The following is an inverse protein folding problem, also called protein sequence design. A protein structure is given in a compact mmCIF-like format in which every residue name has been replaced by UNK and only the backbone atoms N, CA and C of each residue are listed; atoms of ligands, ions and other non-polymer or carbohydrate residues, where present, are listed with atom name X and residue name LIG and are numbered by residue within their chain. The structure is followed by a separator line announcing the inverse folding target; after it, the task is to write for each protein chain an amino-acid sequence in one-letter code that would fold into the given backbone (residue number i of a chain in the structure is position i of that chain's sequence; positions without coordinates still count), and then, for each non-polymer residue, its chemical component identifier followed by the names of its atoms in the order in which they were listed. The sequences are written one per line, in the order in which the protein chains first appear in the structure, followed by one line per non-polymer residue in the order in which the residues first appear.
data_IF_532515489644
#
_entry.id   IF_532515489644
#
_cell.length_a   1.000
_cell.length_b   1.000
_cell.length_c   1.000
_cell.angle_alpha   90.00
_cell.angle_beta   90.00
_cell.angle_gamma   90.00
#
_symmetry.space_group_name_H-M   'P 1'
#
loop_
_entity.id
_entity.type
_entity.pdbx_description
1 polymer ?
#
# COMPACT_ATOMS: atom_id res chain seq x y z
N UNK A 1 65.24 -26.93 34.06
CA UNK A 1 64.85 -25.38 34.25
C UNK A 1 63.90 -25.51 32.94
N UNK A 2 62.91 -25.61 31.86
CA UNK A 2 62.00 -25.49 31.25
C UNK A 2 60.82 -24.54 31.31
N UNK A 3 61.20 -23.97 30.82
CA UNK A 3 59.97 -22.39 30.63
C UNK A 3 59.06 -23.15 29.26
N UNK A 4 57.78 -22.62 30.08
CA UNK A 4 56.96 -23.37 28.97
C UNK A 4 55.95 -21.43 28.34
N UNK A 5 56.41 -21.23 26.98
CA UNK A 5 55.37 -19.75 27.11
C UNK A 5 54.26 -20.56 26.26
N UNK A 6 53.36 -19.57 27.10
CA UNK A 6 51.80 -19.91 26.82
C UNK A 6 51.40 -18.65 25.54
N UNK A 7 51.35 -19.04 24.47
CA UNK A 7 50.61 -18.01 23.74
C UNK A 7 49.62 -17.92 23.54
N UNK A 8 48.72 -16.90 24.32
CA UNK A 8 47.31 -16.36 24.24
C UNK A 8 47.15 -15.63 22.81
N UNK A 9 46.39 -16.70 21.86
CA UNK A 9 45.98 -16.37 20.34
C UNK A 9 44.52 -15.41 21.17
N UNK A 10 44.35 -14.08 21.22
CA UNK A 10 43.25 -13.10 20.72
C UNK A 10 42.25 -13.17 19.64
N UNK A 11 41.43 -14.11 19.21
CA UNK A 11 40.45 -14.21 17.97
C UNK A 11 39.49 -13.03 18.34
N UNK A 12 40.16 -11.78 17.65
CA UNK A 12 39.21 -10.46 17.62
C UNK A 12 38.07 -10.84 16.47
N UNK A 13 36.55 -10.92 17.17
CA UNK A 13 35.67 -11.49 16.32
C UNK A 13 35.54 -9.91 15.90
N UNK A 14 35.50 -9.32 14.53
CA UNK A 14 35.29 -7.96 13.91
C UNK A 14 33.60 -8.35 13.69
N UNK A 15 33.03 -7.91 14.67
CA UNK A 15 31.36 -8.08 14.17
C UNK A 15 31.29 -6.96 13.06
N UNK A 16 31.02 -7.34 11.70
CA UNK A 16 30.90 -6.62 10.70
C UNK A 16 29.21 -6.13 11.39
N UNK A 17 28.95 -5.05 11.68
CA UNK A 17 27.50 -4.40 11.40
C UNK A 17 27.44 -4.27 10.35
N UNK A 18 26.68 -5.23 9.62
CA UNK A 18 25.83 -4.31 8.43
C UNK A 18 25.25 -3.40 8.70
N UNK A 19 25.88 -2.34 8.14
CA UNK A 19 24.88 -1.23 7.91
C UNK A 19 23.74 -1.07 7.29
N UNK A 20 22.50 -1.64 7.98
CA UNK A 20 21.40 -1.53 7.21
C UNK A 20 21.05 -0.69 6.08
N UNK A 21 20.98 -0.53 5.03
CA UNK A 21 20.75 -0.05 3.88
C UNK A 21 20.02 1.34 4.42
N UNK A 22 20.45 2.70 4.19
CA UNK A 22 19.55 3.83 4.20
C UNK A 22 18.47 3.92 2.96
N UNK A 23 16.92 3.66 2.91
CA UNK A 23 15.88 3.67 2.33
C UNK A 23 15.52 5.20 2.07
N UNK A 24 15.41 5.56 1.07
CA UNK A 24 14.91 6.33 0.67
C UNK A 24 13.37 6.71 1.42
N UNK A 25 13.59 8.45 1.89
CA UNK A 25 12.93 8.72 2.12
C UNK A 25 10.85 8.32 1.57
N UNK A 26 10.18 8.98 2.67
CA UNK A 26 8.61 8.51 1.91
C UNK A 26 8.11 9.57 0.58
N UNK A 27 8.64 10.65 1.41
CA UNK A 27 8.41 11.70 -0.14
C UNK A 27 8.85 11.19 -1.25
N UNK A 28 10.36 10.68 -1.22
CA UNK A 28 10.86 9.59 -2.64
C UNK A 28 10.22 9.02 -2.99
N UNK A 29 9.81 8.34 -2.34
CA UNK A 29 8.84 7.22 -2.39
C UNK A 29 7.51 7.01 -2.91
N UNK A 30 6.78 7.97 -2.61
CA UNK A 30 5.54 8.54 -3.07
C UNK A 30 5.47 9.37 -4.84
N UNK A 31 6.78 10.08 -4.48
CA UNK A 31 6.82 10.48 -6.33
C UNK A 31 7.68 9.32 -6.98
N UNK A 32 7.97 8.28 -6.55
CA UNK A 32 8.64 7.61 -7.98
C UNK A 32 7.59 6.71 -7.43
N UNK A 33 6.44 6.17 -6.37
CA UNK A 33 5.26 5.48 -6.97
C UNK A 33 4.34 5.80 -8.04
N UNK A 34 4.27 7.00 -8.42
CA UNK A 34 3.38 7.47 -9.74
C UNK A 34 2.23 7.09 -9.72
N UNK A 35 1.84 6.43 -10.64
CA UNK A 35 0.19 5.93 -10.53
C UNK A 35 0.29 4.24 -10.35
N UNK A 36 -0.73 3.88 -9.47
CA UNK A 36 -0.56 2.63 -8.85
C UNK A 36 -1.84 1.89 -9.12
N UNK A 37 -2.05 0.67 -9.19
CA UNK A 37 -3.30 -0.36 -9.23
C UNK A 37 -3.08 -1.33 -8.15
N UNK A 38 -4.50 -1.13 -7.79
CA UNK A 38 -5.59 -2.26 -7.25
C UNK A 38 -5.02 -3.75 -7.57
N UNK A 39 -4.21 -4.85 -7.53
CA UNK A 39 -4.71 -6.43 -7.13
C UNK A 39 -5.61 -6.72 -6.37
N UNK A 40 -6.86 -5.95 -6.67
CA UNK A 40 -7.79 -6.27 -5.42
C UNK A 40 -9.13 -7.31 -5.90
N UNK A 41 -9.66 -8.00 -5.74
CA UNK A 41 -10.89 -9.37 -5.01
C UNK A 41 -9.97 -10.34 -5.38
N UNK A 42 -8.56 -10.51 -5.06
CA UNK A 42 -7.38 -11.46 -5.10
C UNK A 42 -7.14 -12.18 -3.61
N UNK A 43 -6.69 -11.78 -3.18
CA UNK A 43 -5.64 -11.94 -1.97
C UNK A 43 -6.60 -11.36 -0.44
N UNK A 44 -7.51 -10.65 -0.81
CA UNK A 44 -8.13 -9.81 0.14
C UNK A 44 -9.62 -10.88 -0.32
N UNK A 45 -10.18 -11.45 -0.85
CA UNK A 45 -11.23 -12.61 -0.85
C UNK A 45 -11.42 -13.02 0.52
N UNK A 46 -12.17 -13.00 1.30
CA UNK A 46 -13.24 -13.45 2.28
C UNK A 46 -14.34 -13.45 2.42
N UNK A 47 -15.45 -14.59 3.22
CA UNK A 47 -16.29 -14.99 3.10
C UNK A 47 -17.61 -13.58 3.73
N UNK A 48 -17.05 -12.49 4.65
CA UNK A 48 -17.38 -11.42 4.95
C UNK A 48 -18.41 -11.83 6.04
N UNK A 49 -18.71 -12.90 6.85
CA UNK A 49 -19.71 -13.75 7.29
C UNK A 49 -19.52 -14.26 8.40
N UNK A 50 -18.92 -14.27 9.55
CA UNK A 50 -18.82 -15.45 10.83
C UNK A 50 -20.34 -16.49 10.78
N UNK A 51 -21.09 -16.62 9.82
CA UNK A 51 -22.23 -18.05 10.01
C UNK A 51 -22.50 -17.92 8.55
N UNK A 52 -22.17 -17.39 7.64
CA UNK A 52 -21.93 -17.92 5.69
C UNK A 52 -20.38 -18.16 5.96
N UNK A 53 -20.08 -18.81 6.18
CA UNK A 53 -18.31 -19.05 5.62
C UNK A 53 -18.50 -19.71 4.36
N UNK A 54 -18.91 -19.37 3.35
CA UNK A 54 -19.03 -19.68 1.96
C UNK A 54 -17.90 -20.27 1.59
N UNK A 55 -16.48 -19.85 1.35
CA UNK A 55 -15.00 -19.71 0.71
C UNK A 55 -14.36 -20.55 1.85
N UNK A 56 -14.45 -20.47 3.02
CA UNK A 56 -13.73 -21.46 4.20
C UNK A 56 -14.77 -23.16 3.73
N UNK A 57 -15.87 -23.09 3.25
CA UNK A 57 -16.58 -24.62 3.21
C UNK A 57 -16.20 -24.86 1.61
N UNK A 58 -16.18 -24.40 0.85
CA UNK A 58 -16.17 -24.65 -0.42
C UNK A 58 -14.50 -25.33 -0.79
N UNK A 59 -13.49 -24.16 -0.34
CA UNK A 59 -12.27 -24.00 -0.88
C UNK A 59 -11.34 -25.25 -0.14
N UNK A 60 -12.19 -26.21 1.36
CA UNK A 60 -11.75 -26.51 2.01
C UNK A 60 -10.02 -26.25 2.79
N UNK A 61 -10.00 -24.58 2.66
CA UNK A 61 -8.96 -23.92 2.85
C UNK A 61 -7.66 -23.56 2.03
N UNK A 62 -7.60 -24.44 0.80
CA UNK A 62 -6.88 -24.27 -0.23
C UNK A 62 -6.27 -22.87 -0.66
N UNK A 63 -5.04 -22.38 -0.38
CA UNK A 63 -4.66 -21.07 -0.70
C UNK A 63 -5.31 -20.44 -2.02
N UNK A 64 -5.22 -21.51 -2.81
CA UNK A 64 -5.44 -20.66 -4.63
C UNK A 64 -6.57 -20.42 -4.49
N UNK A 65 -7.85 -21.71 -3.79
CA UNK A 65 -9.01 -21.29 -4.06
C UNK A 65 -9.60 -19.72 -3.03
N UNK A 66 -9.01 -19.58 -2.54
CA UNK A 66 -9.34 -17.99 -1.71
C UNK A 66 -8.78 -16.82 -3.03
N UNK A 67 -7.71 -16.88 -3.43
CA UNK A 67 -7.28 -15.87 -4.31
C UNK A 67 -8.23 -15.87 -5.41
N UNK A 68 -9.14 -17.10 -5.59
CA UNK A 68 -10.17 -16.88 -6.81
C UNK A 68 -11.36 -17.14 -6.61
N UNK A 69 -11.96 -16.84 -5.62
CA UNK A 69 -13.31 -17.20 -4.85
C UNK A 69 -13.79 -16.02 -5.14
N UNK A 70 -13.20 -14.52 -5.58
CA UNK A 70 -14.23 -13.58 -6.02
C UNK A 70 -14.25 -13.73 -7.52
N UNK A 71 -14.09 -14.58 -8.42
CA UNK A 71 -13.97 -14.47 -9.95
C UNK A 71 -12.42 -13.92 -10.02
N UNK A 72 -12.00 -13.58 -9.83
CA UNK A 72 -10.50 -13.77 -10.18
C UNK A 72 -9.92 -15.24 -10.85
N UNK A 73 -8.85 -15.08 -11.87
CA UNK A 73 -7.73 -16.07 -11.96
C UNK A 73 -7.04 -16.00 -11.25
N UNK A 74 -6.47 -16.83 -10.80
CA UNK A 74 -4.97 -17.23 -10.35
C UNK A 74 -4.00 -15.64 -10.67
N UNK A 75 -3.21 -15.27 -10.18
CA UNK A 75 -2.28 -14.22 -10.51
C UNK A 75 -0.85 -14.25 -11.03
N UNK A 76 -0.27 -14.43 -12.08
CA UNK A 76 0.59 -14.61 -13.04
C UNK A 76 1.69 -13.23 -12.97
N UNK A 77 2.44 -13.19 -12.62
CA UNK A 77 3.74 -12.67 -13.35
C UNK A 77 3.73 -11.62 -14.80
N UNK A 78 3.13 -12.21 -16.11
CA UNK A 78 2.59 -11.68 -17.04
C UNK A 78 1.50 -11.17 -16.65
N UNK A 79 0.61 -11.06 -15.89
CA UNK A 79 -0.07 -9.54 -15.17
C UNK A 79 0.38 -8.46 -14.73
N UNK A 80 1.68 -8.55 -13.92
CA UNK A 80 2.33 -7.56 -13.26
C UNK A 80 3.28 -6.58 -14.55
N UNK A 81 3.89 -7.58 -15.42
CA UNK A 81 4.59 -7.24 -16.81
C UNK A 81 3.80 -6.16 -17.32
N UNK A 82 2.17 -6.75 -17.92
CA UNK A 82 1.03 -5.60 -18.54
C UNK A 82 1.25 -4.22 -17.95
N UNK A 83 0.58 -4.60 -16.65
CA UNK A 83 1.16 -3.27 -16.12
C UNK A 83 1.81 -2.16 -15.93
N UNK A 84 3.01 -2.98 -15.47
CA UNK A 84 4.46 -2.09 -16.09
C UNK A 84 4.62 -1.19 -17.30
N UNK A 85 4.34 -2.42 -18.17
CA UNK A 85 4.67 -1.71 -19.72
C UNK A 85 3.58 -0.84 -19.57
N UNK A 86 2.61 -0.71 -19.29
CA UNK A 86 1.06 0.55 -19.68
C UNK A 86 2.43 1.69 -18.70
N UNK A 87 2.80 1.83 -18.24
CA UNK A 87 3.06 2.73 -17.36
C UNK A 87 2.75 3.30 -15.87
N UNK A 88 2.45 2.08 -15.24
CA UNK A 88 2.39 1.84 -13.67
C UNK A 88 3.56 1.89 -13.13
N UNK A 89 3.93 2.06 -12.30
CA UNK A 89 4.97 2.07 -11.62
C UNK A 89 4.88 1.37 -10.12
N UNK A 90 3.95 1.04 -9.39
CA UNK A 90 2.95 0.50 -8.42
C UNK A 90 1.83 0.00 -8.36
N UNK A 91 1.88 -1.26 -7.43
CA UNK A 91 0.83 -2.25 -7.32
C UNK A 91 0.61 -2.46 -5.38
N UNK A 92 -0.60 -2.17 -5.43
CA UNK A 92 -1.23 -2.35 -3.68
C UNK A 92 -2.02 -3.63 -4.02
N UNK A 93 -1.12 -4.68 -3.19
CA UNK A 93 -2.07 -6.31 -3.46
C UNK A 93 -2.74 -6.09 -1.73
N UNK A 94 -4.34 -6.35 -1.73
CA UNK A 94 -4.88 -6.10 -0.59
C UNK A 94 -4.55 -7.43 -0.33
N UNK A 95 -4.47 -7.84 1.18
CA UNK A 95 -4.49 -8.97 1.83
C UNK A 95 -5.14 -8.81 3.11
N UNK A 96 -6.57 -9.92 2.96
CA UNK A 96 -7.14 -10.83 4.24
C UNK A 96 -6.04 -11.91 5.36
N UNK A 97 -6.09 -11.99 6.55
CA UNK A 97 -5.31 -12.85 6.81
C UNK A 97 -6.20 -12.93 7.98
N UNK A 98 -7.25 -13.29 8.86
CA UNK A 98 -8.00 -13.59 9.47
C UNK A 98 -8.72 -15.19 9.48
N UNK A 99 -8.65 -15.34 7.83
CA UNK A 99 -8.75 -16.91 7.27
C UNK A 99 -7.70 -17.91 7.44
N UNK A 100 -6.46 -17.08 6.96
CA UNK A 100 -5.50 -17.56 7.43
C UNK A 100 -4.43 -17.78 8.59
N UNK A 101 -5.16 -17.20 9.73
CA UNK A 101 -4.41 -17.34 11.07
C UNK A 101 -5.19 -18.25 11.98
N UNK A 102 -4.00 -19.13 12.74
CA UNK A 102 -4.80 -19.76 14.14
C UNK A 102 -5.60 -21.26 13.89
N UNK A 103 -5.97 -21.80 14.49
CA UNK A 103 -6.60 -23.04 14.38
C UNK A 103 -8.33 -22.49 14.13
N UNK A 104 -9.06 -22.74 13.20
CA UNK A 104 -10.99 -22.67 13.18
C UNK A 104 -11.22 -23.47 14.05
N UNK A 105 -12.29 -23.35 14.93
CA UNK A 105 -12.82 -23.49 16.27
C UNK A 105 -13.91 -24.72 15.65
N UNK A 106 -14.57 -24.81 14.58
CA UNK A 106 -15.13 -25.77 13.66
C UNK A 106 -15.38 -25.08 11.90
N UNK A 107 -15.91 -26.12 11.71
CA UNK A 107 -15.82 -26.14 10.22
C UNK A 107 -17.03 -25.26 9.47
N UNK A 108 -17.86 -24.65 10.54
CA UNK A 108 -19.27 -24.07 9.93
C UNK A 108 -19.49 -23.13 11.14
N UNK A 109 -19.13 -22.47 11.89
CA UNK A 109 -19.08 -21.32 12.55
C UNK A 109 -17.55 -20.80 12.38
N UNK A 110 -17.52 -19.23 12.35
CA UNK A 110 -16.17 -18.34 13.03
C UNK A 110 -16.87 -18.10 14.17
N UNK A 111 -16.22 -18.76 15.32
CA UNK A 111 -16.34 -17.92 16.52
C UNK A 111 -14.82 -16.91 16.65
N UNK A 112 -15.03 -15.44 16.21
CA UNK A 112 -13.88 -14.82 16.55
C UNK A 112 -13.47 -14.70 18.20
N UNK A 113 -14.72 -14.59 18.92
CA UNK A 113 -14.25 -14.44 20.19
C UNK A 113 -13.72 -15.94 21.07
N UNK A 114 -13.75 -17.12 20.29
CA UNK A 114 -12.47 -18.31 20.23
C UNK A 114 -11.46 -18.36 19.62
N UNK A 115 -11.47 -17.08 19.27
CA UNK A 115 -10.29 -17.35 18.07
C UNK A 115 -9.02 -17.07 18.66
N UNK A 116 -8.01 -17.38 18.36
CA UNK A 116 -7.02 -17.66 19.56
C UNK A 116 -5.37 -17.86 18.37
N UNK A 117 -5.48 -16.70 17.70
CA UNK A 117 -4.57 -16.62 16.17
C UNK A 117 -3.04 -16.75 16.87
N UNK A 118 -2.51 -17.38 16.42
CA UNK A 118 -0.99 -17.40 16.86
C UNK A 118 -0.02 -17.18 15.92
N UNK A 119 -0.20 -18.09 15.20
CA UNK A 119 0.46 -17.95 13.72
C UNK A 119 -0.04 -17.99 12.12
N UNK A 120 0.34 -17.52 11.07
CA UNK A 120 -0.17 -17.39 9.43
C UNK A 120 0.23 -18.55 9.16
N UNK A 121 -1.29 -19.30 8.47
CA UNK A 121 -0.22 -20.26 7.48
C UNK A 121 0.98 -20.40 6.52
N UNK A 122 1.78 -21.33 6.48
CA UNK A 122 3.09 -20.93 5.68
C UNK A 122 2.57 -21.03 4.30
N UNK A 123 1.44 -21.89 3.79
CA UNK A 123 1.77 -21.51 2.25
C UNK A 123 0.86 -20.24 1.77
N UNK A 124 0.00 -19.76 2.77
CA UNK A 124 -0.56 -18.26 2.42
C UNK A 124 0.41 -17.50 2.51
N UNK A 125 1.40 -17.28 3.14
CA UNK A 125 2.37 -16.48 3.37
C UNK A 125 3.29 -16.53 2.37
N UNK A 126 3.50 -17.66 1.62
CA UNK A 126 4.43 -17.93 0.48
C UNK A 126 3.47 -17.68 -1.00
N UNK A 127 2.35 -17.72 -0.66
CA UNK A 127 1.78 -17.03 -2.17
C UNK A 127 2.04 -15.51 -2.07
N UNK A 128 1.23 -14.81 -0.74
CA UNK A 128 1.58 -13.76 -0.56
C UNK A 128 2.80 -13.14 -1.09
N UNK A 129 3.97 -13.97 -0.91
CA UNK A 129 5.60 -13.36 -0.89
C UNK A 129 5.99 -13.25 -3.03
N UNK A 130 5.46 -14.88 -3.09
CA UNK A 130 4.94 -14.99 -4.52
C UNK A 130 4.81 -13.78 -5.97
N UNK A 131 4.24 -13.36 -5.22
CA UNK A 131 2.97 -12.16 -6.05
C UNK A 131 3.79 -10.96 -5.52
N UNK A 132 3.97 -10.72 -4.80
CA UNK A 132 5.31 -9.62 -3.95
C UNK A 132 6.87 -9.71 -4.65
N UNK A 133 7.13 -10.78 -5.10
CA UNK A 133 8.28 -11.22 -5.92
C UNK A 133 7.86 -10.40 -7.59
N UNK A 134 6.94 -11.52 -8.06
CA UNK A 134 6.28 -10.34 -8.89
C UNK A 134 6.82 -8.99 -9.31
N UNK A 135 5.95 -8.19 -8.17
CA UNK A 135 6.28 -6.65 -8.16
C UNK A 135 7.70 -6.05 -8.23
N UNK A 136 8.37 -6.58 -7.29
CA UNK A 136 9.72 -6.26 -6.62
C UNK A 136 10.72 -6.37 -7.79
N UNK A 137 10.85 -7.67 -8.52
CA UNK A 137 11.59 -8.23 -9.74
C UNK A 137 10.99 -7.81 -10.73
N UNK A 138 9.93 -6.93 -10.89
CA UNK A 138 9.93 -6.51 -12.22
C UNK A 138 10.13 -4.89 -12.01
N UNK A 139 10.84 -4.44 -10.97
CA UNK A 139 11.71 -3.07 -10.45
C UNK A 139 10.31 -2.31 -10.20
N UNK A 140 8.72 -2.32 -9.38
CA UNK A 140 7.42 -1.91 -9.04
C UNK A 140 7.55 -1.99 -7.87
N UNK A 141 7.18 -0.70 -7.59
CA UNK A 141 6.48 -0.63 -5.67
C UNK A 141 5.44 -1.45 -5.66
N UNK A 142 5.80 -2.14 -4.60
CA UNK A 142 4.40 -3.33 -3.83
C UNK A 142 4.46 -2.79 -2.32
N UNK A 143 2.70 -2.72 -2.38
CA UNK A 143 2.01 -2.51 -1.02
C UNK A 143 1.11 -3.61 -0.70
N UNK A 144 1.51 -4.05 0.86
CA UNK A 144 0.78 -5.08 1.28
C UNK A 144 0.11 -4.33 2.35
N UNK A 145 -0.86 -4.95 3.14
CA UNK A 145 -1.80 -4.41 3.85
C UNK A 145 -2.41 -5.59 4.99
N UNK A 146 -2.87 -5.32 5.84
CA UNK A 146 -3.48 -5.91 6.65
C UNK A 146 -5.63 -5.26 6.13
N UNK A 147 -5.95 -6.05 5.52
CA UNK A 147 -7.20 -5.62 4.67
C UNK A 147 -8.62 -5.81 5.05
N UNK A 148 -9.33 -6.71 5.08
CA UNK A 148 -11.02 -7.03 5.36
C UNK A 148 -10.45 -7.99 6.66
N UNK A 149 -9.46 -7.40 7.36
CA UNK A 149 -9.39 -8.23 8.61
C UNK A 149 -10.26 -6.62 9.68
N UNK A 150 -10.19 -5.58 8.41
CA UNK A 150 -11.08 -4.46 9.12
C UNK A 150 -12.45 -4.30 8.18
N UNK A 151 -13.38 -3.15 8.26
CA UNK A 151 -13.96 -2.98 7.35
C UNK A 151 -15.71 -3.06 8.28
N UNK A 152 -16.41 -3.42 7.63
CA UNK A 152 -18.16 -3.67 8.20
C UNK A 152 -18.69 -4.76 8.61
N UNK A 153 -17.87 -5.96 7.87
CA UNK A 153 -18.13 -7.29 7.77
C UNK A 153 -17.80 -7.67 9.44
N UNK A 154 -18.62 -9.23 9.56
CA UNK A 154 -18.81 -9.41 10.74
C UNK A 154 -17.72 -10.34 11.27
N UNK A 155 -17.11 -10.73 10.67
CA UNK A 155 -15.61 -11.07 9.99
C UNK A 155 -14.15 -9.95 10.50
N UNK A 156 -14.55 -8.83 10.47
CA UNK A 156 -13.39 -7.62 10.56
C UNK A 156 -13.31 -7.78 12.59
N UNK A 157 -12.11 -8.20 12.62
CA UNK A 157 -12.00 -8.33 13.93
C UNK A 157 -11.14 -6.81 14.34
N UNK A 158 -10.92 -6.48 13.51
CA UNK A 158 -10.25 -4.84 14.38
C UNK A 158 -11.09 -3.92 14.01
N UNK A 159 -11.28 -3.14 15.16
CA UNK A 159 -12.38 -1.83 15.22
C UNK A 159 -12.01 -0.78 15.91
N UNK A 160 -12.42 0.47 15.24
CA UNK A 160 -11.63 1.40 15.61
C UNK A 160 -12.88 1.85 16.96
N UNK A 161 -11.84 1.13 18.04
CA UNK A 161 -12.37 1.58 19.62
C UNK A 161 -11.34 1.33 20.51
N UNK A 162 -10.95 1.68 21.60
CA UNK A 162 -9.52 1.42 22.50
C UNK A 162 -9.88 0.40 23.30
N UNK A 163 -11.01 -0.25 23.58
CA UNK A 163 -11.19 -1.52 24.06
C UNK A 163 -11.62 -2.33 23.36
N UNK A 164 -11.70 -2.34 21.52
CA UNK A 164 -11.29 -3.52 20.61
C UNK A 164 -9.23 -3.17 20.42
N UNK A 165 -8.35 -2.57 20.59
CA UNK A 165 -7.50 -2.29 20.28
C UNK A 165 -6.79 -2.99 21.66
N UNK A 166 -7.62 -2.61 22.58
CA UNK A 166 -6.68 -3.57 24.39
C UNK A 166 -7.19 -5.18 24.38
N UNK A 167 -7.86 -5.13 23.42
CA UNK A 167 -8.10 -7.00 23.26
C UNK A 167 -7.55 -7.53 22.21
N UNK A 168 -6.61 -7.07 21.43
CA UNK A 168 -6.77 -7.32 19.41
C UNK A 168 -4.98 -6.89 19.41
N UNK A 169 -4.19 -6.00 20.49
CA UNK A 169 -3.44 -5.01 20.65
C UNK A 169 -2.00 -6.45 19.98
N UNK A 170 -1.83 -7.25 21.01
CA UNK A 170 -0.98 -8.68 21.03
C UNK A 170 -1.17 -9.47 19.38
N UNK A 171 -2.24 -9.45 19.14
CA UNK A 171 -2.46 -10.58 17.92
C UNK A 171 -2.25 -9.71 16.54
N UNK A 172 -2.22 -8.30 16.68
CA UNK A 172 -2.50 -7.44 15.94
C UNK A 172 -0.66 -7.43 15.66
N UNK A 173 0.26 -7.00 16.96
CA UNK A 173 1.48 -7.03 17.14
C UNK A 173 2.54 -8.11 16.31
N UNK A 174 1.55 -9.42 17.04
CA UNK A 174 2.11 -10.54 16.44
C UNK A 174 1.89 -11.15 14.97
N UNK A 175 0.75 -10.23 14.27
CA UNK A 175 0.48 -10.68 12.54
C UNK A 175 1.66 -9.72 12.42
N UNK A 176 1.71 -8.71 12.22
CA UNK A 176 3.27 -7.57 11.72
C UNK A 176 4.30 -7.85 11.63
N UNK A 177 4.50 -8.89 12.90
CA UNK A 177 5.89 -9.23 13.24
C UNK A 177 6.28 -10.52 12.73
N UNK A 178 5.02 -11.08 11.87
CA UNK A 178 5.71 -12.26 11.21
C UNK A 178 5.64 -12.12 9.65
N UNK A 179 4.77 -10.86 9.34
CA UNK A 179 4.61 -10.14 8.10
C UNK A 179 5.83 -9.66 7.83
N UNK A 180 6.47 -8.94 8.74
CA UNK A 180 7.59 -8.09 8.75
C UNK A 180 8.93 -8.89 8.47
N UNK A 181 8.91 -10.18 9.72
CA UNK A 181 9.87 -10.71 9.88
C UNK A 181 10.43 -12.01 8.29
N UNK A 182 9.42 -12.02 7.41
CA UNK A 182 9.06 -12.98 6.32
C UNK A 182 9.67 -11.81 4.80
N UNK A 183 9.20 -10.30 5.18
CA UNK A 183 10.16 -9.60 4.36
C UNK A 183 10.99 -8.34 4.70
N UNK A 184 12.27 -9.20 5.88
CA UNK A 184 13.03 -7.79 6.19
C UNK A 184 14.13 -7.75 5.58
N UNK A 185 14.15 -8.55 4.40
CA UNK A 185 15.29 -8.41 3.44
C UNK A 185 15.34 -7.89 2.51
N UNK A 186 13.66 -7.40 1.58
CA UNK A 186 12.93 -6.72 0.97
C UNK A 186 13.81 -5.31 1.03
N UNK A 187 14.27 -5.07 -0.45
CA UNK A 187 14.40 -3.52 -0.83
C UNK A 187 13.34 -2.41 -0.35
N UNK A 188 13.80 -1.44 -0.58
CA UNK A 188 12.54 -0.20 -0.53
C UNK A 188 11.33 -0.57 -0.73
N UNK A 189 11.41 -1.02 -2.25
CA UNK A 189 9.99 -0.95 -3.38
C UNK A 189 9.14 -1.47 -2.58
N UNK A 190 9.18 -2.52 -1.60
CA UNK A 190 8.15 -2.90 -0.76
C UNK A 190 7.68 -2.20 0.66
N UNK A 191 6.58 -1.74 0.55
CA UNK A 191 5.85 -0.84 1.86
C UNK A 191 4.91 -1.69 2.98
N UNK A 192 4.86 -1.40 3.86
CA UNK A 192 3.97 -1.84 4.56
C UNK A 192 2.77 -0.49 4.83
N UNK A 193 1.79 -1.47 5.09
CA UNK A 193 0.11 -0.49 5.10
C UNK A 193 -0.65 -1.38 6.20
N UNK A 194 -0.51 -0.62 7.08
CA UNK A 194 -0.72 -0.94 8.67
C UNK A 194 -2.09 -1.76 8.59
N UNK A 195 -3.19 -0.92 8.39
CA UNK A 195 -4.64 -1.47 7.99
C UNK A 195 -4.80 -0.55 6.62
N UNK A 196 -6.18 -1.31 6.42
CA UNK A 196 -7.31 -0.71 5.26
C UNK A 196 -8.04 0.26 5.88
N UNK A 197 -9.46 0.32 5.97
CA UNK A 197 -10.45 0.74 6.30
C UNK A 197 -11.45 0.31 7.31
N UNK A 198 -10.32 0.72 8.87
CA UNK A 198 -10.79 0.76 10.06
C UNK A 198 -12.13 1.27 10.59
N UNK A 199 -13.26 0.64 10.70
CA UNK A 199 -14.57 1.65 10.98
C UNK A 199 -14.39 1.20 12.66
N UNK A 200 -15.66 2.69 13.64
CA UNK A 200 -15.95 1.96 14.76
C UNK A 200 -16.92 1.16 14.71
N UNK A 201 -17.08 0.75 16.25
CA UNK A 201 -18.19 -0.05 16.41
C UNK A 201 -19.85 -0.09 15.95
N UNK A 202 -19.69 0.95 15.37
CA UNK A 202 -21.43 1.16 14.70
C UNK A 202 -21.10 0.65 13.25
N UNK A 203 -20.09 0.45 12.18
CA UNK A 203 -19.87 0.57 11.54
C UNK A 203 -20.52 1.88 10.40
N UNK A 204 -19.71 3.45 11.17
CA UNK A 204 -19.60 4.42 10.52
C UNK A 204 -18.32 4.64 9.62
N UNK A 205 -19.03 5.00 8.39
CA UNK A 205 -18.43 5.11 7.18
C UNK A 205 -18.10 7.13 7.09
N UNK A 206 -17.28 7.54 6.57
CA UNK A 206 -17.06 8.87 6.13
C UNK A 206 -16.09 9.34 7.77
N UNK A 207 -17.15 9.42 8.71
CA UNK A 207 -16.70 9.97 9.96
C UNK A 207 -16.63 9.19 10.96
N UNK A 208 -16.08 9.09 12.31
CA UNK A 208 -16.23 8.00 13.05
C UNK A 208 -17.81 8.45 13.99
N UNK A 209 -18.61 7.89 14.81
CA UNK A 209 -19.88 7.69 15.39
C UNK A 209 -20.82 8.46 14.43
N UNK A 210 -20.57 8.38 12.70
CA UNK A 210 -21.51 8.92 11.89
C UNK A 210 -23.20 7.74 11.96
N UNK A 211 -22.40 6.53 12.38
CA UNK A 211 -24.06 5.46 12.19
C UNK A 211 -24.46 5.04 13.89
N UNK A 212 -24.00 5.89 14.91
CA UNK A 212 -24.14 5.73 16.13
C UNK A 212 -25.73 6.31 16.34
N UNK A 213 -26.07 5.34 17.32
CA UNK A 213 -27.99 5.61 17.42
C UNK A 213 -28.69 6.83 17.66
N UNK A 214 -28.88 7.43 17.48
CA UNK A 214 -29.84 8.55 17.91
C UNK A 214 -28.87 10.05 17.23
N UNK A 215 -27.78 10.06 17.45
CA UNK A 215 -27.10 11.28 16.87
C UNK A 215 -25.34 11.25 16.55
N UNK A 216 -24.64 11.68 15.95
CA UNK A 216 -23.37 11.85 16.87
C UNK A 216 -22.82 11.98 17.86
N UNK A 217 -22.02 11.34 18.16
CA UNK A 217 -21.57 10.98 19.65
C UNK A 217 -19.79 11.31 20.20
N UNK A 218 -19.89 12.58 20.57
CA UNK A 218 -17.75 12.98 20.04
C UNK A 218 -17.49 12.40 21.21
N UNK A 219 -18.14 12.01 22.58
CA UNK A 219 -16.73 10.81 23.12
C UNK A 219 -16.84 9.44 22.34
N UNK A 220 -17.26 8.85 21.89
CA UNK A 220 -17.10 7.53 20.80
C UNK A 220 -16.68 7.99 19.68
N UNK A 221 -16.62 9.04 18.73
CA UNK A 221 -15.82 9.28 17.74
C UNK A 221 -13.57 9.97 18.74
N UNK A 222 -14.01 10.60 19.66
CA UNK A 222 -12.77 10.60 20.06
C UNK A 222 -12.22 9.40 20.49
N UNK A 223 -13.06 8.22 21.38
CA UNK A 223 -12.58 7.07 21.62
C UNK A 223 -12.12 6.69 19.89
N UNK A 224 -12.67 6.65 18.94
CA UNK A 224 -12.25 5.62 17.82
C UNK A 224 -11.18 6.14 17.00
N UNK A 225 -11.05 7.86 16.81
CA UNK A 225 -9.42 8.45 16.26
C UNK A 225 -8.24 7.95 17.33
N UNK A 226 -8.49 7.98 18.50
CA UNK A 226 -7.32 7.71 19.26
C UNK A 226 -6.88 5.83 19.46
N UNK A 227 -7.91 5.44 19.12
CA UNK A 227 -7.82 3.82 18.62
C UNK A 227 -6.97 3.48 17.17
N UNK A 228 -7.36 4.21 16.40
CA UNK A 228 -6.46 4.34 15.17
C UNK A 228 -5.53 4.81 15.26
N UNK A 229 -4.98 5.80 16.10
CA UNK A 229 -3.32 6.02 16.30
C UNK A 229 -2.59 5.50 17.42
N UNK A 230 -3.40 4.17 18.01
CA UNK A 230 -2.71 3.45 18.78
C UNK A 230 -2.63 1.86 17.74
N UNK A 231 -3.19 1.80 16.71
CA UNK A 231 -3.27 0.50 15.98
C UNK A 231 -1.74 1.21 15.33
N UNK A 232 -1.92 2.29 14.70
CA UNK A 232 -0.94 2.79 13.68
C UNK A 232 0.78 2.86 14.26
N UNK A 233 0.78 2.99 16.00
CA UNK A 233 1.83 3.19 17.07
C UNK A 233 2.15 1.71 16.90
N UNK A 234 1.58 0.58 17.26
CA UNK A 234 1.64 -0.44 17.34
C UNK A 234 2.09 -1.29 16.30
N UNK A 235 1.62 -1.04 15.11
CA UNK A 235 1.84 -1.26 13.61
C UNK A 235 3.53 -0.99 13.32
N UNK A 236 4.05 0.62 13.55
CA UNK A 236 5.26 1.18 13.57
C UNK A 236 6.09 0.69 14.34
N UNK A 237 5.88 0.12 15.33
CA UNK A 237 6.71 -0.57 16.55
C UNK A 237 7.14 -2.11 16.21
N UNK A 238 6.37 -3.04 16.08
CA UNK A 238 6.00 -4.29 15.53
C UNK A 238 6.95 -4.58 14.89
N UNK A 239 6.98 -3.36 13.22
CA UNK A 239 7.66 -3.70 12.37
C UNK A 239 9.00 -3.52 12.48
N UNK A 240 9.77 -2.23 13.01
CA UNK A 240 10.59 -1.82 13.03
C UNK A 240 11.52 -2.52 14.11
N UNK A 241 10.67 -2.99 15.11
CA UNK A 241 11.39 -4.01 16.09
C UNK A 241 11.57 -5.90 15.29
N UNK A 242 11.33 -5.74 14.12
CA UNK A 242 12.24 -6.63 13.45
C UNK A 242 13.52 -6.61 12.65
N UNK A 243 14.14 -5.64 13.01
CA UNK A 243 15.06 -4.69 12.63
C UNK A 243 15.36 -5.56 10.86
N UNK A 244 16.64 -5.26 10.41
CA UNK A 244 17.23 -5.59 8.98
C UNK A 244 16.64 -4.15 8.17
N UNK A 245 16.43 -4.59 7.16
CA UNK A 245 15.86 -3.41 6.30
C UNK A 245 14.45 -2.87 6.48
N UNK A 246 13.91 -3.12 7.71
CA UNK A 246 12.20 -2.75 8.14
C UNK A 246 13.03 -1.56 9.03
N UNK A 247 13.90 -1.56 10.11
CA UNK A 247 14.18 -0.38 10.03
C UNK A 247 14.51 0.91 9.56
N UNK A 248 14.47 1.18 8.41
CA UNK A 248 14.08 2.04 7.63
C UNK A 248 12.99 1.94 5.80
N UNK A 249 11.93 0.95 6.34
CA UNK A 249 11.23 0.69 5.89
C UNK A 249 10.03 1.77 5.47
N UNK A 250 9.66 2.34 4.26
CA UNK A 250 8.93 3.03 4.39
C UNK A 250 7.33 2.56 4.46
N UNK A 251 6.54 3.23 5.77
CA UNK A 251 5.36 2.64 6.62
C UNK A 251 4.02 3.23 6.19
N UNK A 252 2.92 2.81 5.85
CA UNK A 252 1.94 3.69 5.64
C UNK A 252 0.60 3.22 6.83
N UNK A 253 -0.02 4.44 7.39
CA UNK A 253 -0.82 4.30 8.33
C UNK A 253 -2.23 5.11 7.24
N UNK A 254 -3.45 4.67 7.67
CA UNK A 254 -4.40 5.04 6.99
C UNK A 254 -5.12 6.21 8.20
N UNK A 255 -6.24 7.71 7.72
CA UNK A 255 -6.95 7.91 8.59
C UNK A 255 -8.32 6.79 8.95
N UNK A 256 -9.12 7.52 9.67
CA UNK A 256 -10.31 6.35 10.13
C UNK A 256 -11.14 6.36 8.75
N UNK A 257 -11.17 4.96 8.67
CA UNK A 257 -12.20 4.43 7.57
C UNK A 257 -11.19 4.91 6.11
N UNK A 258 -10.44 5.08 5.98
CA UNK A 258 -9.38 5.47 5.11
C UNK A 258 -10.14 7.35 4.24
N UNK A 259 -10.91 7.48 5.22
CA UNK A 259 -11.54 9.07 5.09
C UNK A 259 -10.54 9.93 4.54
N UNK A 260 -11.34 10.82 3.33
CA UNK A 260 -10.57 11.71 2.52
C UNK A 260 -10.89 13.27 3.30
N UNK A 261 -11.97 13.56 4.18
CA UNK A 261 -12.93 14.33 4.06
C UNK A 261 -13.64 15.20 3.45
N UNK A 262 -13.62 14.46 2.25
CA UNK A 262 -14.05 15.34 0.91
C UNK A 262 -16.19 15.53 1.46
N UNK A 263 -16.77 16.66 0.72
CA UNK A 263 -17.70 16.88 0.89
C UNK A 263 -18.23 18.53 1.78
N UNK A 264 -19.36 18.70 1.99
CA UNK A 264 -19.53 20.10 2.62
C UNK A 264 -21.21 19.42 3.65
N UNK A 265 -21.23 18.47 3.57
CA UNK A 265 -22.81 17.96 3.84
C UNK A 265 -23.15 17.73 5.26
N UNK A 266 -21.85 17.61 6.19
CA UNK A 266 -21.29 17.65 7.37
C UNK A 266 -20.13 18.25 8.17
N UNK A 267 -20.35 18.70 9.33
CA UNK A 267 -19.30 19.85 9.98
C UNK A 267 -18.03 19.07 10.74
N UNK A 268 -18.31 17.26 10.61
CA UNK A 268 -17.76 16.31 11.28
C UNK A 268 -16.36 15.23 10.25
N UNK A 269 -16.89 15.41 8.68
CA UNK A 269 -16.10 15.06 7.72
C UNK A 269 -14.46 15.31 7.84
N UNK A 270 -14.00 16.23 7.89
CA UNK A 270 -12.31 16.66 8.48
C UNK A 270 -12.05 16.31 9.72
N UNK A 271 -12.90 15.25 10.69
CA UNK A 271 -12.42 14.89 11.88
C UNK A 271 -11.15 13.84 11.85
N UNK A 272 -11.66 12.84 10.83
CA UNK A 272 -10.51 11.86 9.97
C UNK A 272 -9.19 12.34 10.00
N UNK A 273 -8.94 13.65 9.18
CA UNK A 273 -7.81 14.31 9.39
C UNK A 273 -7.58 14.56 10.04
N UNK A 274 -8.26 15.63 10.76
CA UNK A 274 -7.52 16.69 11.75
C UNK A 274 -7.08 15.90 13.03
N UNK A 275 -7.61 14.65 13.45
CA UNK A 275 -7.20 13.56 14.33
C UNK A 275 -6.08 12.66 13.78
N UNK A 276 -5.67 12.43 12.96
CA UNK A 276 -4.76 11.60 12.34
C UNK A 276 -3.54 12.34 12.90
N UNK A 277 -2.67 11.31 13.57
CA UNK A 277 -1.45 11.68 14.39
C UNK A 277 -0.03 11.26 13.62
N UNK A 278 0.59 11.42 13.47
CA UNK A 278 1.96 10.74 12.84
C UNK A 278 2.87 9.92 13.94
N UNK A 279 2.65 8.82 13.47
CA UNK A 279 3.22 8.06 14.62
C UNK A 279 4.92 8.00 15.10
N UNK A 280 5.25 8.38 16.66
CA UNK A 280 6.75 7.99 16.50
C UNK A 280 7.41 6.82 15.95
N UNK A 281 8.61 7.54 15.48
CA UNK A 281 9.27 6.07 14.80
C UNK A 281 10.77 6.67 14.81
N UNK A 282 11.38 6.03 14.95
CA UNK A 282 12.89 6.45 14.97
C UNK A 282 13.52 6.30 13.51
N UNK A 283 12.88 6.11 12.56
CA UNK A 283 13.06 6.12 11.34
C UNK A 283 12.45 7.53 10.66
N UNK A 284 13.23 8.81 10.76
CA UNK A 284 12.71 9.50 9.86
C UNK A 284 11.88 10.11 9.12
N UNK A 285 11.10 10.47 8.63
CA UNK A 285 10.56 10.39 7.42
C UNK A 285 10.30 9.23 6.59
N UNK A 286 9.98 8.46 7.39
CA UNK A 286 10.25 7.05 6.57
C UNK A 286 8.01 7.05 6.79
N UNK A 287 7.35 7.41 7.10
CA UNK A 287 5.81 7.39 7.28
C UNK A 287 5.31 8.04 6.28
N UNK A 288 3.94 7.60 5.78
CA UNK A 288 2.89 7.91 4.75
C UNK A 288 1.86 8.12 5.43
N UNK A 289 0.89 9.05 4.95
CA UNK A 289 -0.48 8.33 4.72
C UNK A 289 -1.57 7.98 3.95
N UNK A 290 -2.60 7.85 4.01
CA UNK A 290 -3.23 6.99 2.54
C UNK A 290 -4.59 7.03 3.50
N UNK A 291 -5.29 7.68 2.25
CA UNK A 291 -6.81 7.59 2.05
C UNK A 291 -7.45 6.90 0.69
N UNK A 292 -8.91 6.74 0.75
CA UNK A 292 -9.17 6.68 0.11
C UNK A 292 -10.42 7.26 -0.91
N UNK A 293 -10.99 7.38 -2.83
CA UNK A 293 -11.78 8.40 -2.93
C UNK A 293 -12.81 7.79 -3.51
N UNK A 294 -13.97 7.78 -3.59
CA UNK A 294 -14.88 7.41 -4.40
C UNK A 294 -15.75 8.45 -4.72
N UNK A 295 -15.86 9.34 -5.48
CA UNK A 295 -16.78 10.18 -5.38
C UNK A 295 -17.78 10.01 -6.64
N UNK A 296 -19.29 10.37 -6.74
CA UNK A 296 -20.38 10.57 -7.92
C UNK A 296 -19.76 11.09 -9.05
N UNK A 297 -20.00 10.69 -10.05
CA UNK A 297 -19.17 11.31 -11.09
C UNK A 297 -19.98 11.46 -12.12
N UNK A 298 -21.42 11.70 -11.69
CA UNK A 298 -22.97 12.03 -12.28
C UNK A 298 -23.13 13.09 -12.86
N UNK A 299 -22.14 14.37 -11.88
CA UNK A 299 -22.09 15.07 -12.25
C UNK A 299 -20.73 15.75 -12.45
N UNK A 300 -20.03 15.78 -13.46
CA UNK A 300 -18.58 16.22 -13.64
C UNK A 300 -18.45 17.34 -13.00
N UNK A 301 -18.83 18.22 -12.85
CA UNK A 301 -18.18 19.65 -12.55
C UNK A 301 -18.17 19.51 -11.13
N UNK A 302 -19.58 18.98 -10.91
CA UNK A 302 -19.25 18.87 -9.19
C UNK A 302 -18.17 17.89 -8.63
N UNK A 303 -17.83 16.70 -9.26
CA UNK A 303 -16.45 15.96 -8.46
C UNK A 303 -15.43 16.77 -9.31
N UNK A 304 -14.98 17.40 -9.53
CA UNK A 304 -14.02 18.14 -9.90
C UNK A 304 -14.22 19.39 -9.22
N UNK A 305 -15.39 20.01 -8.71
CA UNK A 305 -15.03 20.99 -7.79
C UNK A 305 -14.79 20.28 -5.91
N UNK A 306 -15.20 19.39 -5.68
CA UNK A 306 -15.45 18.52 -4.42
C UNK A 306 -13.96 18.05 -4.27
N UNK A 307 -13.16 17.25 -6.02
CA UNK A 307 -12.16 16.88 -5.68
C UNK A 307 -10.71 18.36 -5.14
N UNK A 308 -11.25 19.39 -5.66
CA UNK A 308 -10.18 20.70 -5.69
C UNK A 308 -10.26 20.83 -4.37
N UNK A 309 -11.44 20.85 -3.31
CA UNK A 309 -12.00 20.91 -1.88
C UNK A 309 -11.20 20.23 -1.01
N UNK A 310 -11.21 18.93 -1.77
CA UNK A 310 -11.11 18.19 -0.88
C UNK A 310 -9.17 17.82 -0.80
N UNK A 311 -8.48 17.77 -1.58
CA UNK A 311 -7.58 18.07 -2.16
C UNK A 311 -6.53 19.69 -1.51
N UNK A 312 -7.10 20.70 -1.49
CA UNK A 312 -6.78 21.25 -0.37
C UNK A 312 -6.99 21.50 0.85
N UNK A 313 -7.98 20.81 1.60
CA UNK A 313 -7.52 20.16 3.03
C UNK A 313 -6.91 19.65 3.26
N UNK A 314 -6.17 18.04 2.55
CA UNK A 314 -5.54 17.27 2.35
C UNK A 314 -4.33 18.23 2.20
N UNK A 315 -3.60 19.03 1.65
CA UNK A 315 -2.40 19.96 1.73
C UNK A 315 -2.51 20.67 3.10
N UNK A 316 -3.75 21.42 3.72
CA UNK A 316 -3.33 22.23 4.84
C UNK A 316 -3.50 21.24 6.47
N UNK A 317 -3.98 19.98 6.03
CA UNK A 317 -3.89 19.41 6.86
C UNK A 317 -2.72 18.24 7.50
N UNK A 318 -2.28 17.26 6.02
CA UNK A 318 -2.08 16.23 6.22
C UNK A 318 -0.23 16.26 5.60
N UNK A 319 -0.48 17.09 4.75
CA UNK A 319 0.83 17.25 3.88
C UNK A 319 1.92 18.24 4.69
N UNK A 320 1.60 19.01 5.66
CA UNK A 320 2.51 19.11 6.46
C UNK A 320 3.14 18.10 7.50
N UNK A 321 2.57 17.33 7.60
CA UNK A 321 2.78 16.31 8.42
C UNK A 321 3.66 14.44 7.61
N UNK A 322 3.39 14.64 6.92
CA UNK A 322 3.71 13.22 5.78
C UNK A 322 3.15 12.81 4.93
N UNK A 323 4.06 12.57 3.64
CA UNK A 323 3.46 12.30 2.24
C UNK A 323 1.99 11.97 2.28
N UNK A 324 1.15 11.56 1.09
CA UNK A 324 0.11 11.09 0.82
C UNK A 324 0.03 10.73 0.19
N UNK A 325 -0.69 9.35 0.04
CA UNK A 325 -1.37 8.53 -1.17
C UNK A 325 -2.94 8.66 -1.04
N UNK A 326 -3.16 7.93 -2.34
CA UNK A 326 -4.63 7.48 -2.52
C UNK A 326 -4.25 6.18 -2.73
N UNK A 327 -4.68 5.49 -1.45
CA UNK A 327 -4.59 4.09 -2.02
C UNK A 327 -5.29 3.15 -2.10
N UNK A 328 -6.52 3.35 -2.48
CA UNK A 328 -7.80 3.33 -3.41
C UNK A 328 -8.63 4.56 -4.08
N UNK A 329 -8.69 4.42 -5.12
CA UNK A 329 -9.76 5.63 -5.50
C UNK A 329 -10.61 4.87 -7.02
N UNK A 330 -11.87 5.20 -7.20
CA UNK A 330 -12.32 4.92 -8.51
C UNK A 330 -13.89 5.87 -8.46
N UNK A 331 -14.91 5.34 -8.46
CA UNK A 331 -15.98 6.32 -8.56
C UNK A 331 -16.78 5.07 -7.76
N UNK A 332 -17.75 6.10 -7.42
CA UNK A 332 -19.05 5.61 -6.63
C UNK A 332 -19.99 4.81 -7.63
N UNK A 333 -20.21 5.27 -8.59
CA UNK A 333 -20.88 4.48 -9.91
C UNK A 333 -20.20 2.95 -10.02
N UNK A 334 -18.81 2.94 -9.62
CA UNK A 334 -18.45 1.72 -9.96
C UNK A 334 -18.16 0.51 -9.21
N UNK A 335 -19.31 1.00 -7.96
CA UNK A 335 -18.90 0.01 -6.58
C UNK A 335 -20.09 -0.88 -7.04
N UNK A 336 -21.02 -1.08 -7.71
CA UNK A 336 -21.50 -2.12 -8.90
C UNK A 336 -20.91 -2.77 -9.68
N UNK A 337 -19.89 -3.88 -9.80
CA UNK A 337 -18.89 -4.42 -10.42
C UNK A 337 -19.75 -4.80 -11.99
N UNK A 338 -20.04 -3.85 -12.37
CA UNK A 338 -20.96 -3.64 -13.89
C UNK A 338 -20.51 -3.02 -14.78
N UNK A 339 -19.38 -3.42 -15.49
CA UNK A 339 -19.02 -3.13 -17.20
C UNK A 339 -20.11 -2.14 -17.57
N UNK A 340 -21.46 -2.84 -17.38
CA UNK A 340 -22.32 -1.65 -18.03
C UNK A 340 -21.98 -0.84 -17.32
N UNK A 341 -22.44 -0.06 -16.35
CA UNK A 341 -22.05 1.58 -15.91
C UNK A 341 -20.76 1.94 -16.71
N UNK A 342 -19.89 1.38 -17.19
CA UNK A 342 -18.53 1.83 -17.42
C UNK A 342 -18.82 1.82 -18.88
N UNK A 343 -19.70 1.60 -19.60
CA UNK A 343 -19.82 1.49 -21.18
C UNK A 343 -21.38 2.35 -21.73
N UNK A 344 -22.23 2.70 -20.43
CA UNK A 344 -23.06 3.21 -20.67
C UNK A 344 -23.39 4.89 -20.50
N UNK A 345 -23.97 5.51 -19.36
CA UNK A 345 -23.86 6.70 -19.51
C UNK A 345 -23.07 7.82 -18.97
N UNK A 346 -22.12 6.89 -18.12
CA UNK A 346 -20.97 7.95 -17.65
C UNK A 346 -19.77 7.61 -17.18
N UNK A 347 -19.85 7.07 -19.08
CA UNK A 347 -18.07 6.29 -19.53
C UNK A 347 -17.10 7.58 -19.56
N UNK A 348 -18.00 8.55 -20.45
CA UNK A 348 -16.85 9.49 -20.50
C UNK A 348 -16.29 10.47 -19.60
N UNK A 349 -17.90 10.73 -18.20
CA UNK A 349 -17.02 11.62 -17.54
C UNK A 349 -16.13 10.56 -16.23
N UNK A 350 -16.05 9.11 -16.43
CA UNK A 350 -15.10 8.86 -15.99
C UNK A 350 -13.58 8.68 -16.22
N UNK A 351 -13.55 8.35 -17.61
CA UNK A 351 -12.15 8.72 -18.24
C UNK A 351 -11.88 10.14 -18.30
N UNK A 352 -12.67 11.26 -17.73
CA UNK A 352 -12.54 12.89 -17.73
C UNK A 352 -11.84 12.91 -16.37
N UNK A 353 -12.82 12.29 -15.41
CA UNK A 353 -12.46 12.40 -14.10
C UNK A 353 -11.25 11.55 -13.57
N UNK A 354 -10.93 10.58 -14.13
CA UNK A 354 -10.15 9.78 -14.29
C UNK A 354 -8.88 10.43 -14.85
N UNK A 355 -8.05 11.09 -15.39
CA UNK A 355 -7.30 12.15 -16.01
C UNK A 355 -7.22 13.21 -14.93
N UNK A 356 -7.93 14.11 -15.02
CA UNK A 356 -8.28 15.02 -13.77
C UNK A 356 -8.04 14.73 -12.37
N UNK A 357 -8.23 13.86 -11.83
CA UNK A 357 -8.06 13.37 -10.83
C UNK A 357 -6.24 13.38 -10.69
N UNK A 358 -5.69 12.49 -11.50
CA UNK A 358 -4.26 11.71 -11.56
C UNK A 358 -3.50 13.29 -11.65
N UNK A 359 -3.85 14.16 -12.72
CA UNK A 359 -3.54 15.32 -12.86
C UNK A 359 -3.24 16.20 -11.54
N UNK A 360 -4.19 16.39 -10.85
CA UNK A 360 -4.27 17.23 -9.62
C UNK A 360 -3.53 16.07 -8.27
N UNK A 361 -3.65 14.94 -8.71
CA UNK A 361 -2.64 14.83 -7.37
C UNK A 361 -1.15 14.60 -7.90
N UNK A 362 -0.71 14.19 -8.34
CA UNK A 362 0.41 14.48 -9.27
C UNK A 362 1.16 15.79 -9.12
N UNK A 363 0.46 17.15 -9.30
CA UNK A 363 0.27 18.48 -8.99
C UNK A 363 0.84 18.91 -7.17
N UNK A 364 -0.68 17.62 -6.90
CA UNK A 364 -0.14 17.99 -5.11
C UNK A 364 1.23 17.11 -4.29
N UNK A 365 1.78 16.34 -5.43
CA UNK A 365 2.94 15.16 -5.18
C UNK A 365 2.13 14.20 -4.30
N UNK A 366 1.15 13.53 -4.57
CA UNK A 366 0.05 12.19 -4.19
C UNK A 366 -0.10 11.39 -5.38
N UNK A 367 1.01 10.55 -4.71
CA UNK A 367 0.28 9.24 -5.72
C UNK A 367 -0.86 8.31 -5.53
N UNK A 368 -1.64 7.73 -6.56
CA UNK A 368 -2.76 7.12 -6.84
C UNK A 368 -3.12 6.18 -6.95
N UNK A 369 -3.71 4.96 -6.64
CA UNK A 369 -3.76 3.36 -6.63
C UNK A 369 -5.06 3.26 -7.52
N UNK A 370 -5.46 3.24 -7.98
CA UNK A 370 -6.80 2.64 -8.83
C UNK A 370 -7.21 1.68 -8.77
N UNK A 371 -8.64 1.44 -7.88
CA UNK A 371 -9.30 0.15 -7.67
C UNK A 371 -9.90 -0.84 -8.99
N UNK A 372 -9.01 -1.83 -8.90
CA UNK A 372 -8.91 -2.94 -9.51
C UNK A 372 -9.40 -3.26 -11.20
N UNK A 373 -10.93 -2.49 -11.50
CA UNK A 373 -11.26 -2.81 -12.55
C UNK A 373 -10.52 -2.40 -14.40
N UNK A 374 -9.36 -2.02 -14.60
CA UNK A 374 -8.35 -1.88 -14.97
C UNK A 374 -8.61 -3.15 -16.29
N UNK A 375 -7.99 -3.78 -15.50
CA UNK A 375 -8.61 -5.20 -15.99
C UNK A 375 -9.04 -6.49 -14.95
N UNK A 376 -9.71 -7.16 -15.40
CA UNK A 376 -10.77 -7.55 -14.74
C UNK A 376 -11.00 -9.13 -14.75
N UNK A 377 -11.58 -10.39 -14.08
CA UNK A 377 -11.77 -11.58 -14.00
C UNK A 377 -11.05 -12.17 -15.44
N UNK A 378 -11.54 -12.38 -16.39
CA UNK A 378 -11.08 -13.23 -17.36
C UNK A 378 -10.16 -12.44 -18.23
N UNK A 379 -10.01 -11.31 -18.47
CA UNK A 379 -9.34 -9.92 -19.20
C UNK A 379 -8.03 -10.47 -18.29
N UNK A 380 -7.84 -10.39 -17.13
CA UNK A 380 -6.67 -10.63 -16.58
C UNK A 380 -5.24 -12.23 -16.70
N UNK A 381 -6.68 -13.18 -16.80
CA UNK A 381 -5.69 -14.09 -17.40
C UNK A 381 -5.77 -13.97 -18.88
N UNK A 382 -5.95 -13.39 -19.58
CA UNK A 382 -5.78 -12.70 -21.32
C UNK A 382 -4.47 -11.87 -21.71
N UNK A 383 -4.36 -11.01 -20.47
CA UNK A 383 -3.99 -10.00 -20.50
C UNK A 383 -4.52 -8.90 -21.20
N UNK A 384 -5.78 -8.85 -20.92
CA UNK A 384 -6.52 -7.50 -21.56
C UNK A 384 -6.80 -6.34 -20.85
N UNK A 385 -7.18 -5.08 -21.20
CA UNK A 385 -7.71 -4.33 -20.45
C UNK A 385 -9.11 -4.75 -20.53
N UNK A 386 -10.03 -4.52 -19.53
CA UNK A 386 -11.45 -4.16 -19.44
C UNK A 386 -11.79 -2.66 -19.82
N UNK A 387 -10.86 -1.78 -19.10
CA UNK A 387 -10.92 -0.62 -19.16
C UNK A 387 -10.52 0.24 -19.88
N UNK A 388 -9.69 0.16 -21.60
CA UNK A 388 -8.68 0.88 -22.01
C UNK A 388 -8.39 2.17 -21.85
N UNK A 389 -9.68 2.72 -22.33
CA UNK A 389 -9.83 4.40 -22.40
C UNK A 389 -9.59 5.04 -20.62
N UNK A 390 -10.11 3.84 -20.09
CA UNK A 390 -10.00 4.71 -18.62
C UNK A 390 -7.87 4.92 -18.36
N UNK A 391 -7.96 3.50 -18.39
CA UNK A 391 -5.87 3.25 -18.09
C UNK A 391 -5.04 4.14 -18.91
N UNK A 392 -5.65 4.31 -19.93
CA UNK A 392 -5.56 5.53 -20.75
C UNK A 392 -5.49 6.59 -20.46
N UNK A 393 -6.35 7.32 -19.73
CA UNK A 393 -6.58 8.80 -19.19
C UNK A 393 -6.08 9.18 -18.30
N UNK A 394 -5.63 7.58 -16.99
CA UNK A 394 -4.79 7.47 -15.74
C UNK A 394 -3.52 7.78 -16.34
N UNK A 395 -2.92 7.30 -17.29
CA UNK A 395 -1.77 7.12 -17.91
C UNK A 395 -1.54 8.83 -18.24
N UNK A 396 -2.60 9.45 -18.92
CA UNK A 396 -2.11 10.46 -19.79
C UNK A 396 -1.89 11.44 -18.25
N UNK A 397 -2.28 11.34 -17.58
CA UNK A 397 -2.99 12.09 -16.40
C UNK A 397 -1.90 12.45 -15.49
N UNK A 398 -0.98 11.28 -15.71
CA UNK A 398 0.38 11.16 -14.90
C UNK A 398 1.39 11.78 -15.86
N UNK A 399 1.64 11.46 -17.41
CA UNK A 399 2.83 11.40 -17.78
C UNK A 399 2.55 12.29 -19.15
N UNK A 400 0.75 13.23 -19.22
CA UNK A 400 1.13 14.30 -20.42
C UNK A 400 0.32 13.49 -21.49
N UNK A 401 0.10 14.25 -22.42
CA UNK A 401 -0.67 13.80 -23.86
C UNK A 401 0.10 12.65 -24.33
N UNK A 402 1.44 12.75 -24.67
CA UNK A 402 2.02 11.92 -25.36
C UNK A 402 2.06 10.31 -24.22
N UNK A 403 1.98 10.22 -23.21
CA UNK A 403 1.67 9.14 -22.64
C UNK A 403 2.67 8.75 -21.78
N UNK A 404 2.84 7.32 -21.40
CA UNK A 404 4.02 6.47 -21.10
C UNK A 404 4.84 6.03 -22.30
N UNK A 405 5.92 7.11 -22.26
CA UNK A 405 7.36 6.19 -22.99
C UNK A 405 8.25 5.14 -22.15
N UNK A 406 8.73 3.98 -22.83
CA UNK A 406 9.03 3.14 -22.12
C UNK A 406 10.68 3.94 -22.01
N UNK A 407 11.07 4.02 -20.52
CA UNK A 407 12.46 4.32 -20.13
C UNK A 407 13.34 3.97 -21.50
N UNK A 408 13.41 2.84 -22.10
CA UNK A 408 14.40 2.94 -23.20
C UNK A 408 14.79 3.54 -24.36
N UNK A 409 13.50 5.01 -24.46
CA UNK A 409 13.61 5.86 -25.39
C UNK A 409 13.83 6.92 -24.58
N UNK A 410 13.89 6.92 -23.45
CA UNK A 410 14.42 8.52 -22.94
C UNK A 410 15.58 8.11 -22.73
N UNK A 411 16.53 8.94 -23.75
CA UNK A 411 17.83 9.61 -23.69
C UNK A 411 17.68 10.02 -22.07
N UNK A 412 18.06 9.33 -21.48
CA UNK A 412 18.92 10.12 -19.83
C UNK A 412 19.73 10.43 -20.60
N UNK A 413 20.15 12.02 -20.65
CA UNK A 413 21.70 12.18 -21.08
C UNK A 413 22.31 11.51 -20.50
N UNK A 414 23.54 10.56 -21.46
CA UNK A 414 23.98 9.69 -20.44
C UNK A 414 24.54 10.11 -19.21
N UNK A 415 24.34 9.44 -18.11
CA UNK A 415 25.08 9.68 -16.85
C UNK A 415 25.72 8.10 -17.18
N UNK A 416 26.15 8.01 -18.14
CA UNK A 416 27.17 6.97 -18.00
C UNK A 416 28.09 7.12 -17.07
N UNK A 417 28.17 5.72 -16.09
CA UNK A 417 28.73 5.67 -14.84
C UNK A 417 29.89 6.15 -15.57
N UNK A 418 30.65 6.94 -14.57
CA UNK A 418 32.11 7.11 -14.91
C UNK A 418 33.11 5.88 -14.83
N UNK A 419 33.92 5.07 -16.14
CA UNK A 419 34.30 4.34 -15.97
C UNK A 419 35.87 4.54 -16.17
N UNK A 420 36.46 3.50 -15.28
CA UNK A 420 38.01 4.01 -15.12
C UNK A 420 38.96 3.24 -16.53
N UNK A 421 39.70 4.04 -17.02
CA UNK A 421 40.68 3.77 -18.15
C UNK A 421 41.86 3.90 -17.81
N UNK A 422 43.16 3.27 -18.40
CA UNK A 422 44.29 3.60 -18.35
C UNK A 422 44.54 4.29 -19.87
N UNK A 423 45.40 5.48 -19.78
CA UNK A 423 45.87 6.21 -20.66
C UNK A 423 47.42 6.25 -20.32
N UNK A 424 47.89 6.27 -21.38
CA UNK A 424 49.52 6.60 -21.05
C UNK A 424 50.01 5.80 -19.36
N UNK A 425 49.55 5.35 -19.15
CA UNK A 425 50.11 4.71 -17.85
C UNK A 425 49.36 5.55 -16.54
N UNK A 426 48.63 6.36 -16.92
CA UNK A 426 47.52 7.16 -15.88
C UNK A 426 46.16 6.51 -15.75
N UNK A 427 45.73 6.92 -14.64
CA UNK A 427 44.39 6.04 -14.14
C UNK A 427 43.50 7.42 -14.48
N UNK A 428 42.69 7.60 -15.57
CA UNK A 428 41.55 8.44 -15.85
C UNK A 428 39.95 7.98 -15.99
N UNK A 429 39.14 8.55 -15.55
CA UNK A 429 37.84 8.94 -15.56
C UNK A 429 37.06 9.26 -16.48
N UNK A 430 36.42 8.16 -17.31
CA UNK A 430 35.71 8.61 -18.71
C UNK A 430 34.38 8.93 -18.58
N UNK A 431 33.47 9.91 -18.88
CA UNK A 431 32.10 9.98 -18.62
C UNK A 431 31.66 10.61 -20.01
N UNK A 432 31.12 9.70 -20.90
CA UNK A 432 30.51 10.00 -21.89
C UNK A 432 32.01 9.99 -22.93
N UNK A 433 32.58 11.23 -23.40
CA UNK A 433 33.14 12.13 -24.45
C UNK A 433 34.24 12.20 -23.76
N UNK A 434 33.99 12.73 -22.30
CA UNK A 434 34.60 13.59 -21.24
C UNK A 434 35.69 12.76 -20.48
N UNK A 435 36.92 13.12 -20.35
CA UNK A 435 38.07 12.48 -19.53
C UNK A 435 38.30 13.33 -18.50
N UNK A 436 38.70 12.95 -17.40
CA UNK A 436 38.62 13.48 -15.99
C UNK A 436 40.00 13.21 -15.33
N UNK A 437 40.56 13.61 -14.70
CA UNK A 437 41.86 13.08 -13.80
C UNK A 437 40.94 12.07 -12.57
N UNK A 438 41.98 11.63 -11.64
CA UNK A 438 40.72 10.61 -10.57
C UNK A 438 40.04 11.63 -9.14
N UNK A 439 41.27 12.66 -9.38
CA UNK A 439 40.50 14.27 -8.55
C UNK A 439 39.57 14.63 -9.14
N UNK A 440 39.28 14.90 -10.10
CA UNK A 440 37.80 15.40 -10.70
C UNK A 440 38.14 16.48 -12.31
N UNK A 441 39.18 16.69 -12.37
CA UNK A 441 39.76 17.96 -13.28
C UNK A 441 39.70 17.26 -14.99
N UNK A 442 38.73 17.88 -15.68
CA UNK A 442 38.57 17.93 -16.97
C UNK A 442 39.60 17.63 -17.56
N UNK A 443 39.93 16.27 -18.30
CA UNK A 443 41.17 16.79 -19.34
C UNK A 443 40.99 17.19 -20.79
N UNK A 444 41.37 17.71 -21.35
CA UNK A 444 41.46 18.95 -22.27
C UNK A 444 42.21 17.70 -23.60
#
# INVERSE_FOLDING_TARGET
MKSWFLAASVLLMSSMQVLAQEFESATSAVNNMRVGWNLGNTLDANSGSTTNMWIEKWSQRKTSDYETAWGQPVTTEALIKMFKEAGFNAIRVPVTWYPHMGVQVNDLNWDISAWSPTQVDAAWMARVKEIVDYVVNNGMYCIINVHHDTGDATTAWMRASVENYNKYKDTYENLWTQIATTFKDYDEHLLFEGYNEMLDTYGSWCFASFAAPGQYNATSAADSYKAINKYAQSFVNAVRATGGNNSSRNLIVNSYCASNGSGNWNQHLLEPLNNLEYPTDEATNHIIFQLHYYPSIKDLSWAKTECNAMLKSIKEILLPKAPVIFGEWGSANDAVANTDDYNTSYKQNKVNFARFFVEKCKEAGIATFYWMGLSDAKDRSELKWTMPDLKDAIIKGYYGDAGYTSIENVSVESTTKPRKQIENGKVVMVKGEDKYTVDGVRLR
#
